data_IF_184830065929
#
_entry.id   IF_184830065929
#
_cell.length_a   1.000
_cell.length_b   1.000
_cell.length_c   1.000
_cell.angle_alpha   90.00
_cell.angle_beta   90.00
_cell.angle_gamma   90.00
#
_symmetry.space_group_name_H-M   'P 1'
#
loop_
_entity.id
_entity.type
_entity.pdbx_description
1 polymer ?
#
# COMPACT_ATOMS: atom_id res chain seq x y z
N UNK A 1 -50.89 -47.40 43.25
CA UNK A 1 -49.81 -47.21 42.87
C UNK A 1 -48.59 -47.17 41.55
N UNK A 2 -49.98 -48.31 40.84
CA UNK A 2 -48.62 -48.54 39.70
C UNK A 2 -48.93 -47.61 38.51
N UNK A 3 -50.00 -47.06 38.42
CA UNK A 3 -50.48 -45.74 37.58
C UNK A 3 -49.63 -44.57 37.84
N UNK A 4 -49.09 -44.60 38.83
CA UNK A 4 -47.84 -43.15 38.75
C UNK A 4 -46.82 -43.14 38.04
N UNK A 5 -46.26 -44.83 38.07
CA UNK A 5 -45.16 -44.60 37.18
C UNK A 5 -44.85 -45.05 36.24
N UNK A 6 -46.09 -45.59 35.47
CA UNK A 6 -46.60 -45.94 33.76
C UNK A 6 -46.42 -44.36 33.48
N UNK A 7 -47.38 -42.94 33.78
CA UNK A 7 -47.46 -41.95 33.46
C UNK A 7 -46.05 -41.02 33.17
N UNK A 8 -45.24 -41.36 33.90
CA UNK A 8 -43.45 -40.75 34.19
C UNK A 8 -42.69 -41.32 32.88
N UNK A 9 -42.67 -42.39 32.95
CA UNK A 9 -41.52 -43.24 31.61
C UNK A 9 -42.32 -42.55 30.32
N UNK A 10 -43.60 -42.55 30.35
CA UNK A 10 -44.06 -41.98 28.76
C UNK A 10 -43.55 -40.55 28.89
N UNK A 11 -43.43 -39.57 29.30
CA UNK A 11 -43.42 -38.28 29.46
C UNK A 11 -41.65 -38.08 29.17
N UNK A 12 -41.13 -38.98 29.81
CA UNK A 12 -39.19 -39.07 29.76
C UNK A 12 -38.83 -39.59 28.36
N UNK A 13 -39.86 -40.55 27.91
CA UNK A 13 -39.64 -41.21 26.59
C UNK A 13 -39.96 -40.18 25.18
N UNK A 14 -41.36 -39.22 25.78
CA UNK A 14 -41.38 -38.15 24.69
C UNK A 14 -40.81 -36.70 24.80
N UNK A 15 -39.89 -37.08 26.04
CA UNK A 15 -38.84 -35.43 26.23
C UNK A 15 -37.22 -35.56 25.24
N UNK A 16 -37.32 -37.25 25.50
CA UNK A 16 -35.62 -37.41 24.98
C UNK A 16 -36.13 -37.31 23.07
N UNK A 17 -37.14 -37.78 22.70
CA UNK A 17 -37.07 -37.49 20.89
C UNK A 17 -37.32 -36.09 20.42
N UNK A 18 -37.76 -34.73 21.20
CA UNK A 18 -37.81 -34.27 21.17
C UNK A 18 -36.49 -33.18 20.39
N UNK A 19 -35.44 -33.87 21.21
CA UNK A 19 -34.63 -32.82 21.42
C UNK A 19 -33.29 -33.29 20.25
N UNK A 20 -33.28 -34.04 19.05
CA UNK A 20 -32.99 -34.69 18.65
C UNK A 20 -32.74 -34.61 17.10
N UNK A 21 -34.09 -33.50 16.64
CA UNK A 21 -34.37 -33.40 15.21
C UNK A 21 -33.98 -31.78 15.11
N UNK A 22 -34.00 -30.85 15.88
CA UNK A 22 -33.62 -29.74 15.13
C UNK A 22 -32.50 -28.98 15.15
N UNK A 23 -31.26 -29.94 14.92
CA UNK A 23 -30.00 -28.92 15.19
C UNK A 23 -29.13 -28.69 13.50
N UNK A 24 -29.96 -29.41 12.17
CA UNK A 24 -29.94 -29.60 11.04
C UNK A 24 -30.27 -28.74 10.03
N UNK A 25 -30.72 -27.45 10.44
CA UNK A 25 -31.41 -26.83 9.70
C UNK A 25 -30.42 -25.56 9.40
N UNK A 26 -30.01 -25.40 8.19
CA UNK A 26 -28.61 -24.77 7.65
C UNK A 26 -28.68 -22.87 7.96
N UNK A 27 -27.72 -22.88 8.90
CA UNK A 27 -27.90 -21.04 9.51
C UNK A 27 -26.89 -20.69 8.04
N UNK A 28 -28.53 -20.18 7.14
CA UNK A 28 -27.73 -19.06 6.40
C UNK A 28 -27.38 -18.28 6.75
N UNK A 29 -25.83 -18.62 6.39
CA UNK A 29 -24.33 -17.47 6.85
C UNK A 29 -24.93 -15.86 6.29
N UNK A 30 -25.41 -14.96 7.10
CA UNK A 30 -25.29 -13.65 6.94
C UNK A 30 -24.44 -13.29 6.42
N UNK A 31 -24.01 -12.96 4.71
CA UNK A 31 -23.34 -12.59 4.11
C UNK A 31 -22.43 -11.69 5.03
N UNK A 32 -20.84 -11.95 4.98
CA UNK A 32 -20.44 -11.17 5.96
C UNK A 32 -20.11 -9.73 5.15
N UNK A 33 -20.51 -8.94 5.74
CA UNK A 33 -20.32 -7.08 5.33
C UNK A 33 -18.79 -7.18 5.05
N UNK A 34 -18.87 -7.23 3.61
CA UNK A 34 -17.58 -6.70 3.40
C UNK A 34 -16.29 -5.26 4.26
N UNK A 35 -15.44 -5.06 4.17
CA UNK A 35 -14.93 -4.21 4.94
C UNK A 35 -14.48 -3.11 3.69
N UNK A 36 -15.19 -1.42 3.87
CA UNK A 36 -14.76 -0.56 3.18
C UNK A 36 -13.39 -0.27 3.63
N UNK A 37 -12.77 -0.40 4.34
CA UNK A 37 -11.32 0.08 4.62
C UNK A 37 -10.04 -0.75 4.37
N UNK A 38 -9.20 -0.16 3.47
CA UNK A 38 -7.98 -1.60 3.39
C UNK A 38 -7.01 -1.20 4.07
N UNK A 39 -6.23 -2.81 4.34
CA UNK A 39 -5.07 -2.66 5.08
C UNK A 39 -4.19 -3.43 4.57
N UNK A 40 -3.16 -3.47 5.50
CA UNK A 40 -1.92 -4.28 5.14
C UNK A 40 -0.72 -3.69 3.75
N UNK A 41 0.19 -4.62 2.98
CA UNK A 41 0.52 -4.03 2.29
C UNK A 41 0.22 -3.56 1.05
N UNK A 42 -0.75 -3.82 0.63
CA UNK A 42 -1.56 -3.39 -0.83
C UNK A 42 -2.42 -2.92 -0.37
N UNK A 43 -2.62 -1.85 0.37
CA UNK A 43 -4.09 -0.77 1.07
C UNK A 43 -4.21 -0.18 -0.55
N UNK A 44 -3.20 0.59 -0.57
CA UNK A 44 -3.47 1.55 -1.58
C UNK A 44 -3.88 0.98 -3.20
N UNK A 45 -3.12 -0.03 -3.39
CA UNK A 45 -3.61 -0.78 -4.44
C UNK A 45 -4.74 -1.14 -4.51
N UNK A 46 -5.52 -2.08 -3.69
CA UNK A 46 -6.79 -2.13 -3.68
C UNK A 46 -7.83 -0.69 -3.53
N UNK A 47 -7.47 0.25 -3.49
CA UNK A 47 -8.27 1.41 -2.84
C UNK A 47 -8.43 1.85 -4.24
N UNK A 48 -6.72 1.88 -5.08
CA UNK A 48 -6.68 2.24 -6.32
C UNK A 48 -7.93 2.07 -7.46
N UNK A 49 -7.71 0.70 -7.22
CA UNK A 49 -8.23 -0.68 -8.28
C UNK A 49 -10.12 -0.45 -7.73
N UNK A 50 -10.44 0.48 -6.89
CA UNK A 50 -11.88 0.08 -6.20
C UNK A 50 -12.00 -1.08 -5.50
N UNK A 51 -11.51 -1.97 -5.32
CA UNK A 51 -11.83 -2.83 -3.93
C UNK A 51 -12.43 -2.71 -2.49
N UNK A 52 -11.54 -1.44 -2.40
CA UNK A 52 -12.02 -1.22 -1.15
C UNK A 52 -11.70 0.93 -1.63
N UNK A 53 -12.47 1.14 -0.17
CA UNK A 53 -13.02 2.74 -0.43
C UNK A 53 -12.05 3.88 -0.01
N UNK A 54 -11.35 3.35 0.85
CA UNK A 54 -10.66 4.09 1.52
C UNK A 54 -9.56 3.07 2.34
N UNK A 55 -8.12 3.45 2.25
CA UNK A 55 -7.22 3.05 2.98
C UNK A 55 -7.52 3.18 4.74
N UNK A 56 -6.60 2.12 5.41
CA UNK A 56 -6.57 2.93 7.12
C UNK A 56 -6.25 4.28 7.85
N UNK A 57 -5.35 5.00 6.71
CA UNK A 57 -4.84 6.23 6.82
C UNK A 57 -6.32 7.23 6.19
N UNK A 58 -7.13 6.92 5.64
CA UNK A 58 -8.30 7.61 5.24
C UNK A 58 -8.14 8.55 3.76
N UNK A 59 -6.99 7.65 3.22
CA UNK A 59 -6.76 7.96 1.75
C UNK A 59 -7.89 7.16 0.41
N UNK A 60 -8.72 8.06 -0.04
CA UNK A 60 -9.64 7.75 -1.47
C UNK A 60 -8.57 7.67 -2.42
N UNK A 61 -9.42 7.22 -3.45
CA UNK A 61 -8.84 6.80 -4.96
C UNK A 61 -8.34 7.92 -5.82
N UNK A 62 -9.22 9.19 -5.14
CA UNK A 62 -8.80 10.68 -5.81
C UNK A 62 -7.20 11.02 -4.96
N UNK A 63 -6.67 10.77 -3.71
CA UNK A 63 -5.89 11.15 -3.33
C UNK A 63 -4.32 9.93 -4.00
N UNK A 64 -4.56 9.14 -4.44
CA UNK A 64 -3.55 8.43 -4.73
C UNK A 64 -3.51 8.53 -6.19
N UNK A 65 -2.40 8.20 -6.73
CA UNK A 65 -1.52 8.33 -7.92
C UNK A 65 -0.73 7.11 -7.87
N UNK A 66 -0.40 6.52 -9.44
CA UNK A 66 0.54 5.30 -9.60
C UNK A 66 1.77 6.39 -10.09
N UNK A 67 3.05 5.98 -9.64
CA UNK A 67 4.52 6.13 -9.75
C UNK A 67 5.09 5.85 -10.95
N UNK A 68 5.93 6.13 -11.88
CA UNK A 68 6.60 5.73 -12.91
C UNK A 68 7.38 4.06 -12.70
N UNK A 69 7.15 3.59 -11.22
CA UNK A 69 7.45 2.12 -11.33
C UNK A 69 6.27 1.56 -10.87
N UNK A 70 5.41 1.74 -11.12
CA UNK A 70 4.11 1.14 -11.00
C UNK A 70 3.07 0.98 -9.71
N UNK A 71 3.77 1.61 -8.29
CA UNK A 71 3.66 1.72 -7.48
C UNK A 71 2.74 2.73 -6.87
N UNK A 72 1.60 2.49 -5.99
CA UNK A 72 0.77 3.16 -6.16
C UNK A 72 0.79 4.26 -4.43
N UNK A 73 1.26 5.49 -4.72
CA UNK A 73 1.57 6.23 -3.34
C UNK A 73 0.23 7.39 -3.67
N UNK A 74 0.77 8.62 -2.43
CA UNK A 74 -0.75 9.53 -2.41
C UNK A 74 0.25 10.58 -2.94
N UNK A 75 -1.38 10.91 -3.42
CA UNK A 75 -0.74 12.68 -5.11
C UNK A 75 -0.21 13.26 -4.04
N UNK A 76 -0.53 14.07 -2.44
CA UNK A 76 -0.16 14.72 -2.14
C UNK A 76 1.68 14.61 -1.47
N UNK A 77 1.82 13.62 -1.99
CA UNK A 77 3.08 12.74 -0.85
C UNK A 77 3.98 13.11 -1.81
N UNK A 78 3.86 12.38 -3.06
CA UNK A 78 4.47 12.84 -4.54
C UNK A 78 4.47 14.13 -4.72
N UNK A 79 3.95 15.18 -5.10
CA UNK A 79 3.59 16.56 -5.07
C UNK A 79 4.55 17.42 -4.13
N UNK A 80 4.50 16.74 -2.85
CA UNK A 80 5.94 17.85 -2.02
C UNK A 80 7.20 16.98 -2.04
N UNK A 81 7.20 16.25 -2.55
CA UNK A 81 8.49 15.76 -3.02
C UNK A 81 9.25 16.40 -4.23
N UNK A 82 8.43 16.18 -5.10
CA UNK A 82 8.65 17.23 -6.36
C UNK A 82 9.38 18.60 -5.95
N UNK A 83 8.23 19.37 -5.10
CA UNK A 83 8.52 20.33 -4.42
C UNK A 83 9.74 20.73 -3.92
N UNK A 84 10.18 19.72 -2.79
CA UNK A 84 11.20 19.81 -2.00
C UNK A 84 12.75 19.50 -3.02
N UNK A 85 12.40 18.80 -4.37
CA UNK A 85 13.45 18.53 -5.19
C UNK A 85 13.94 19.60 -5.87
N UNK A 86 13.31 20.87 -5.79
CA UNK A 86 13.22 22.00 -6.62
C UNK A 86 13.60 23.33 -5.79
N UNK A 87 13.29 22.80 -4.74
CA UNK A 87 13.20 24.34 -3.54
C UNK A 87 14.89 23.82 -3.37
N UNK A 88 15.40 22.84 -2.43
CA UNK A 88 16.49 22.58 -2.40
C UNK A 88 17.98 22.91 -3.53
N UNK A 89 17.35 23.09 -4.52
CA UNK A 89 18.54 23.09 -5.51
C UNK A 89 19.11 21.59 -6.14
N UNK A 90 18.32 20.73 -5.74
CA UNK A 90 18.60 19.39 -6.57
C UNK A 90 18.66 19.07 -7.74
N UNK A 91 17.53 19.71 -8.60
CA UNK A 91 17.03 19.89 -9.81
C UNK A 91 18.30 20.61 -10.23
N UNK A 92 18.93 21.50 -10.06
CA UNK A 92 19.80 22.57 -10.09
C UNK A 92 21.39 21.93 -10.64
N UNK A 93 21.38 20.98 -9.33
CA UNK A 93 22.65 20.15 -9.24
C UNK A 93 22.59 19.45 -10.71
N UNK A 94 21.29 18.22 -10.24
CA UNK A 94 21.52 17.34 -11.39
C UNK A 94 21.48 17.72 -12.99
N UNK A 95 20.84 18.79 -13.38
CA UNK A 95 20.97 19.35 -14.58
C UNK A 95 22.63 19.78 -14.95
N UNK A 96 23.24 20.08 -13.87
CA UNK A 96 24.69 20.76 -13.90
C UNK A 96 25.52 19.79 -14.39
N UNK A 97 25.21 18.50 -13.60
CA UNK A 97 25.84 17.17 -13.76
C UNK A 97 25.55 16.52 -14.99
N UNK A 98 24.07 16.11 -15.12
CA UNK A 98 24.22 16.02 -16.57
C UNK A 98 24.76 16.87 -17.59
N UNK A 99 24.69 17.85 -17.82
CA UNK A 99 25.50 18.65 -18.97
C UNK A 99 27.20 18.77 -18.75
N UNK A 100 27.97 18.53 -17.50
CA UNK A 100 29.13 18.11 -17.54
C UNK A 100 29.65 17.06 -18.32
N UNK A 101 28.71 15.72 -17.61
CA UNK A 101 28.81 14.46 -18.16
C UNK A 101 28.59 14.17 -19.74
N UNK A 102 27.79 15.55 -20.35
CA UNK A 102 27.47 15.42 -21.77
C UNK A 102 28.45 16.34 -22.14
N UNK A 103 29.05 17.46 -21.99
CA UNK A 103 30.65 17.69 -22.60
C UNK A 103 31.74 17.25 -22.05
N UNK A 104 32.05 15.96 -21.36
CA UNK A 104 33.15 15.64 -21.40
C UNK A 104 33.13 13.91 -22.10
N UNK A 105 32.11 14.12 -22.39
CA UNK A 105 31.93 12.08 -22.97
C UNK A 105 31.49 11.33 -21.85
N UNK A 106 31.09 11.48 -20.75
CA UNK A 106 31.46 10.51 -19.38
C UNK A 106 30.35 9.28 -19.82
N UNK A 107 30.67 7.91 -20.38
CA UNK A 107 29.63 6.91 -19.84
C UNK A 107 30.14 5.63 -19.23
N UNK A 108 28.93 5.28 -18.95
CA UNK A 108 29.04 4.72 -16.97
C UNK A 108 29.02 5.09 -16.17
N UNK A 109 29.27 4.57 -15.07
CA UNK A 109 29.52 5.60 -14.01
C UNK A 109 31.24 5.77 -13.42
N UNK A 110 31.03 7.01 -13.15
CA UNK A 110 31.97 8.40 -12.58
C UNK A 110 31.99 8.49 -11.39
N UNK A 111 32.49 8.73 -10.56
CA UNK A 111 32.52 9.46 -9.24
C UNK A 111 32.52 11.11 -9.62
N UNK A 112 31.55 11.74 -9.42
CA UNK A 112 32.18 13.09 -8.94
C UNK A 112 33.01 13.25 -8.34
N UNK A 113 33.82 14.06 -7.98
CA UNK A 113 35.00 14.51 -7.33
C UNK A 113 36.18 12.89 -7.25
N UNK A 114 36.44 13.09 -5.84
CA UNK A 114 37.32 11.54 -5.34
C UNK A 114 38.79 12.40 -5.66
N UNK A 115 39.77 11.19 -5.66
CA UNK A 115 40.81 11.15 -5.84
C UNK A 115 41.36 10.94 -7.57
N UNK A 116 40.35 10.29 -8.37
CA UNK A 116 40.12 10.20 -9.93
C UNK A 116 40.08 11.53 -10.53
N UNK A 117 41.47 11.64 -11.61
CA UNK A 117 41.28 12.74 -12.62
C UNK A 117 40.41 13.20 -13.05
N UNK A 118 39.58 12.02 -13.81
CA UNK A 118 37.96 11.78 -14.59
C UNK A 118 37.40 12.75 -13.34
N UNK A 119 36.87 12.26 -12.10
CA UNK A 119 36.11 12.77 -11.22
C UNK A 119 36.24 13.88 -10.97
N UNK A 120 37.80 14.61 -10.61
CA UNK A 120 38.15 15.94 -9.93
C UNK A 120 37.17 16.75 -11.79
N UNK A 121 37.85 16.64 -12.66
CA UNK A 121 37.07 17.34 -13.96
C UNK A 121 35.54 17.46 -13.71
N UNK A 122 34.46 16.13 -13.91
CA UNK A 122 33.55 16.29 -14.15
C UNK A 122 32.93 17.31 -12.80
N UNK A 123 33.27 17.34 -11.19
CA UNK A 123 33.27 18.15 -10.30
C UNK A 123 33.80 19.57 -11.05
N UNK A 124 34.38 19.69 -10.98
CA UNK A 124 34.67 21.17 -11.41
C UNK A 124 33.76 21.81 -12.78
N UNK A 125 33.82 20.98 -13.58
CA UNK A 125 32.57 21.26 -15.46
C UNK A 125 31.04 21.52 -14.46
N UNK A 126 30.61 20.41 -13.48
CA UNK A 126 29.51 20.36 -12.91
C UNK A 126 29.26 21.68 -12.59
N UNK A 127 30.38 22.24 -11.70
CA UNK A 127 30.57 22.97 -10.89
C UNK A 127 30.11 24.45 -11.40
N UNK A 128 31.31 24.86 -12.59
CA UNK A 128 30.97 25.78 -13.55
C UNK A 128 29.37 25.54 -14.60
N UNK A 129 28.54 24.98 -14.31
CA UNK A 129 27.48 24.98 -14.78
C UNK A 129 26.29 24.91 -13.55
N UNK A 130 26.72 25.05 -12.40
CA UNK A 130 26.17 24.93 -11.45
C UNK A 130 25.99 26.51 -10.87
N UNK A 131 26.81 27.36 -11.62
CA UNK A 131 27.24 28.83 -10.92
C UNK A 131 26.05 29.68 -10.94
N UNK A 132 25.37 29.95 -10.30
CA UNK A 132 24.59 30.73 -9.89
C UNK A 132 23.34 31.22 -10.89
#
# INVERSE_FOLDING_TARGET
MAAMKKAMKVKKSAKKSAKKSGKKGGMKKKAKRVSKVARGKRAKSSVFRGTKERTSGGLTKNSLVKNKQGRVVSKKQSEHGKKIFKKHGLQKWIDAVTKARKALGIKGFQAVGGSSAKGKILLAKSRSFYKK
#
